data_IF_941702864264
#
_entry.id   IF_941702864264
#
_cell.length_a   1.000
_cell.length_b   1.000
_cell.length_c   1.000
_cell.angle_alpha   90.00
_cell.angle_beta   90.00
_cell.angle_gamma   90.00
#
_symmetry.space_group_name_H-M   'P 1'
#
loop_
_entity.id
_entity.type
_entity.pdbx_description
1 polymer ?
#
# COMPACT_ATOMS: atom_id res chain seq x y z
N UNK A 1 11.84 23.71 2.93
CA UNK A 1 10.95 22.50 2.97
C UNK A 1 10.88 21.48 1.75
N UNK A 2 11.70 20.81 1.87
CA UNK A 2 11.40 20.05 0.43
C UNK A 2 10.34 19.28 0.35
N UNK A 3 9.31 19.48 -0.37
CA UNK A 3 8.18 18.68 -0.71
C UNK A 3 7.83 17.52 -0.69
N UNK A 4 7.76 16.89 0.05
CA UNK A 4 7.35 14.86 0.30
C UNK A 4 6.09 15.04 -1.16
N UNK A 5 6.92 15.22 -2.27
CA UNK A 5 5.94 14.95 -3.52
C UNK A 5 6.06 13.84 -3.40
N UNK A 6 4.44 13.04 -3.38
CA UNK A 6 3.85 11.67 -4.12
C UNK A 6 3.72 11.58 -5.23
N UNK A 7 4.75 10.57 -5.82
CA UNK A 7 4.38 9.93 -6.98
C UNK A 7 3.37 8.97 -7.81
N UNK A 8 2.77 9.05 -8.39
CA UNK A 8 1.65 7.84 -8.83
C UNK A 8 2.61 7.00 -9.68
N UNK A 9 2.76 6.11 -8.91
CA UNK A 9 3.58 4.66 -9.34
C UNK A 9 2.57 3.52 -9.64
N UNK A 10 1.18 3.24 -9.71
CA UNK A 10 0.24 2.28 -10.00
C UNK A 10 -1.21 2.78 -9.50
N UNK A 11 -1.98 1.88 -10.11
CA UNK A 11 -3.53 1.99 -9.40
C UNK A 11 -3.50 0.58 -9.21
N UNK A 12 -4.21 0.26 -8.04
CA UNK A 12 -4.88 -1.39 -7.93
C UNK A 12 -6.08 -1.12 -7.85
N UNK A 13 -6.77 -1.71 -9.05
CA UNK A 13 -8.54 -2.07 -8.86
C UNK A 13 -8.46 -2.91 -7.63
N UNK A 14 -9.32 -2.93 -6.52
CA UNK A 14 -9.72 -3.96 -5.69
C UNK A 14 -10.69 -4.91 -6.16
N UNK A 15 -10.76 -6.22 -5.77
CA UNK A 15 -11.81 -6.91 -6.02
C UNK A 15 -12.59 -6.66 -4.47
N UNK A 16 -13.57 -7.60 -4.87
CA UNK A 16 -15.05 -7.45 -3.78
C UNK A 16 -14.37 -7.76 -2.41
N UNK A 17 -13.48 -8.68 -2.19
CA UNK A 17 -12.56 -8.91 -1.02
C UNK A 17 -11.65 -7.34 -0.09
N UNK A 18 -11.31 -6.96 -1.39
CA UNK A 18 -10.43 -5.69 -1.20
C UNK A 18 -11.23 -4.39 -0.53
N UNK A 19 -12.62 -4.33 -1.52
CA UNK A 19 -13.42 -3.38 -0.92
C UNK A 19 -13.81 -3.76 0.76
N UNK A 20 -14.15 -5.21 0.70
CA UNK A 20 -14.36 -5.60 2.35
C UNK A 20 -13.37 -4.86 3.05
N UNK A 21 -12.10 -4.98 3.11
CA UNK A 21 -10.77 -4.39 3.64
C UNK A 21 -11.20 -2.91 3.76
N UNK A 22 -11.23 -2.32 2.59
CA UNK A 22 -11.72 -1.04 2.32
C UNK A 22 -12.73 0.22 3.15
N UNK A 23 -13.82 -0.75 3.04
CA UNK A 23 -15.38 -0.70 4.41
C UNK A 23 -14.99 -0.81 5.36
N UNK A 24 -14.67 -2.09 5.59
CA UNK A 24 -14.15 -2.11 7.59
C UNK A 24 -13.17 -1.06 7.78
N UNK A 25 -12.06 -0.86 7.03
CA UNK A 25 -11.22 0.59 7.54
C UNK A 25 -12.05 1.68 7.45
N UNK A 26 -12.63 2.30 6.52
CA UNK A 26 -13.11 3.19 6.46
C UNK A 26 -14.57 3.53 7.53
N UNK A 27 -15.36 2.21 8.17
CA UNK A 27 -16.08 2.52 9.23
C UNK A 27 -15.74 2.38 10.53
N UNK A 28 -14.38 2.54 10.45
CA UNK A 28 -13.64 2.50 11.42
C UNK A 28 -14.04 1.32 13.14
N UNK A 29 -14.85 0.24 12.22
CA UNK A 29 -14.92 -0.68 13.33
C UNK A 29 -13.97 -1.65 14.06
N UNK A 30 -14.73 -2.39 14.74
CA UNK A 30 -13.77 -2.72 15.56
C UNK A 30 -13.03 -4.03 14.68
N UNK A 31 -12.53 -4.01 13.80
CA UNK A 31 -12.00 -5.12 13.13
C UNK A 31 -10.86 -4.30 12.20
N UNK A 32 -10.89 -2.41 11.75
CA UNK A 32 -10.51 -1.61 11.41
C UNK A 32 -9.02 -1.98 11.30
N UNK A 33 -8.10 -2.05 12.33
CA UNK A 33 -6.75 -2.31 12.33
C UNK A 33 -6.47 -3.71 11.76
N UNK A 34 -7.40 -4.72 11.92
CA UNK A 34 -6.87 -6.04 11.36
C UNK A 34 -6.68 -5.62 9.31
N UNK A 35 -7.93 -5.31 9.30
CA UNK A 35 -8.27 -5.16 7.91
C UNK A 35 -7.12 -4.25 7.19
N UNK A 36 -6.62 -2.73 8.17
CA UNK A 36 -5.23 -2.04 7.76
C UNK A 36 -4.56 -3.03 7.58
N UNK A 37 -3.77 -3.68 8.70
CA UNK A 37 -2.80 -4.88 8.17
C UNK A 37 -3.12 -5.72 7.39
N UNK A 38 -3.88 -6.00 6.76
CA UNK A 38 -4.14 -7.00 5.58
C UNK A 38 -3.53 -6.13 4.31
N UNK A 39 -4.34 -5.01 4.27
CA UNK A 39 -3.89 -3.99 2.94
C UNK A 39 -2.42 -3.55 2.93
N UNK A 40 -1.85 -2.86 4.77
CA UNK A 40 -0.73 -3.01 4.54
C UNK A 40 0.27 -4.37 4.08
N UNK A 41 0.13 -5.39 3.93
CA UNK A 41 0.63 -6.47 3.81
C UNK A 41 0.72 -6.80 2.46
N UNK A 42 -0.79 -6.67 1.85
CA UNK A 42 -0.90 -7.05 0.69
C UNK A 42 0.40 -6.20 -0.31
N UNK A 43 -0.18 -4.81 -0.32
CA UNK A 43 0.50 -3.95 -0.81
C UNK A 43 1.90 -3.86 -0.22
N UNK A 44 2.51 -4.39 0.50
CA UNK A 44 3.84 -4.28 1.24
C UNK A 44 4.85 -5.74 0.07
N UNK A 45 3.97 -6.94 0.48
CA UNK A 45 4.73 -7.93 -0.14
C UNK A 45 4.50 -7.44 -1.75
N UNK A 46 3.30 -6.95 -2.52
CA UNK A 46 3.81 -6.92 -3.50
C UNK A 46 4.38 -5.96 -4.07
N UNK A 47 5.03 -4.69 -3.79
CA UNK A 47 5.92 -4.09 -3.54
C UNK A 47 7.19 -4.83 -3.16
N UNK A 48 7.59 -5.47 -1.83
CA UNK A 48 8.58 -5.93 -2.17
C UNK A 48 8.83 -6.84 -3.11
N UNK A 49 8.60 -7.80 -3.80
CA UNK A 49 8.88 -8.66 -5.13
C UNK A 49 9.35 -8.04 -6.05
N UNK A 50 8.68 -6.97 -6.44
CA UNK A 50 8.76 -6.55 -7.45
C UNK A 50 10.15 -4.75 -7.62
N UNK A 51 10.05 -4.61 -5.98
CA UNK A 51 10.84 -3.33 -5.95
C UNK A 51 12.20 -3.04 -6.75
N UNK A 52 13.05 -3.62 -7.26
CA UNK A 52 13.83 -3.58 -8.06
C UNK A 52 13.53 -2.58 -9.33
N UNK A 53 12.66 -3.62 -9.88
CA UNK A 53 11.79 -3.25 -10.96
C UNK A 53 11.15 -1.96 -11.19
N UNK A 54 10.29 -2.01 -10.07
CA UNK A 54 9.56 -0.48 -9.57
C UNK A 54 10.43 0.39 -9.49
N UNK A 55 11.74 0.71 -8.75
CA UNK A 55 12.50 1.27 -8.55
C UNK A 55 13.15 2.08 -10.12
N UNK A 56 13.43 1.08 -11.27
CA UNK A 56 13.48 1.56 -12.30
C UNK A 56 12.80 2.19 -13.25
N UNK A 57 11.39 1.87 -13.19
CA UNK A 57 10.73 2.08 -13.94
C UNK A 57 9.78 3.57 -13.29
N UNK A 58 10.31 4.00 -12.05
CA UNK A 58 10.32 5.20 -11.35
C UNK A 58 11.29 6.30 -11.86
N UNK A 59 12.10 6.10 -11.61
CA UNK A 59 13.46 6.60 -12.06
C UNK A 59 13.09 6.86 -13.78
N UNK A 60 12.66 6.01 -14.40
CA UNK A 60 12.51 6.36 -15.81
C UNK A 60 11.52 6.85 -16.29
N UNK A 61 10.74 7.22 -15.47
CA UNK A 61 9.20 7.84 -15.25
C UNK A 61 9.59 9.50 -15.03
N UNK A 62 10.33 9.68 -13.58
CA UNK A 62 10.88 10.89 -12.73
C UNK A 62 12.36 10.55 -12.62
N UNK A 63 13.22 11.27 -13.83
CA UNK A 63 14.47 11.30 -13.87
C UNK A 63 15.01 12.07 -12.61
N UNK A 64 14.25 13.12 -12.09
CA UNK A 64 15.00 14.19 -11.11
C UNK A 64 15.25 12.88 -9.76
N UNK A 65 14.60 12.05 -9.68
CA UNK A 65 14.40 10.71 -8.66
C UNK A 65 15.96 10.14 -8.32
N UNK A 66 16.84 10.31 -9.48
CA UNK A 66 18.22 8.92 -9.82
C UNK A 66 18.68 9.15 -8.63
N UNK A 67 19.08 10.31 -7.85
CA UNK A 67 19.67 11.07 -7.10
C UNK A 67 19.45 10.63 -5.13
N UNK A 68 17.75 10.03 -5.72
CA UNK A 68 17.56 9.64 -4.13
C UNK A 68 16.73 8.38 -4.33
N UNK A 69 17.19 7.76 -5.78
CA UNK A 69 16.70 6.36 -5.62
C UNK A 69 16.59 5.28 -4.32
N UNK A 70 17.50 5.12 -3.32
CA UNK A 70 17.58 4.51 -2.68
C UNK A 70 17.08 5.26 -1.02
N UNK A 71 16.67 6.92 -1.25
CA UNK A 71 15.83 7.17 0.00
C UNK A 71 14.48 7.35 -0.62
N UNK A 72 13.92 6.38 -1.26
CA UNK A 72 12.28 6.73 -1.32
C UNK A 72 11.44 5.94 -1.30
N UNK A 73 10.71 6.55 -0.41
CA UNK A 73 9.41 5.89 0.39
C UNK A 73 8.16 6.17 -0.43
N UNK A 74 7.91 4.94 0.28
CA UNK A 74 6.65 4.21 -0.66
C UNK A 74 5.59 4.06 -0.17
N UNK A 75 3.96 4.44 -0.84
CA UNK A 75 3.17 4.24 0.14
C UNK A 75 1.60 3.89 -0.96
N UNK A 76 0.52 4.10 -0.25
CA UNK A 76 -1.03 3.85 -1.06
C UNK A 76 -1.62 5.37 -0.49
N UNK A 77 -2.68 5.31 -1.10
CA UNK A 77 -4.05 6.07 -0.88
C UNK A 77 -5.30 5.48 -1.52
N UNK A 78 -6.03 5.36 -0.36
CA UNK A 78 -7.02 4.88 -0.65
C UNK A 78 -8.34 5.39 -1.44
N UNK A 79 -8.92 5.36 -2.36
CA UNK A 79 -10.09 5.57 -3.61
C UNK A 79 -11.39 5.23 -2.97
N UNK A 80 -11.86 5.33 -1.86
CA UNK A 80 -13.20 4.79 -1.30
C UNK A 80 -14.04 5.95 -1.17
N UNK A 81 -15.36 5.87 -1.44
CA UNK A 81 -16.35 6.72 -1.03
C UNK A 81 -16.75 6.52 0.35
N UNK A 82 -16.36 7.69 1.25
CA UNK A 82 -16.69 8.11 3.02
C UNK A 82 -16.23 7.65 3.62
N UNK A 83 -14.28 7.89 2.60
CA UNK A 83 -13.24 7.66 3.88
C UNK A 83 -12.98 9.12 4.44
N UNK A 84 -12.52 9.32 5.67
CA UNK A 84 -12.25 9.97 6.55
C UNK A 84 -10.72 10.92 6.08
N UNK A 85 -11.17 12.12 6.29
CA UNK A 85 -9.73 12.88 5.73
C UNK A 85 -8.75 12.38 5.58
N UNK A 86 -8.32 11.77 6.61
CA UNK A 86 -7.12 11.01 7.47
C UNK A 86 -7.10 9.77 7.11
N UNK A 87 -8.29 9.28 5.90
CA UNK A 87 -7.52 7.80 5.78
C UNK A 87 -7.33 8.01 4.11
N UNK A 88 -7.63 9.21 3.68
CA UNK A 88 -7.29 9.40 2.19
C UNK A 88 -6.18 9.70 1.78
N UNK A 89 -5.24 10.65 3.00
CA UNK A 89 -3.70 10.69 2.98
C UNK A 89 -3.35 9.35 2.57
N UNK A 90 -2.00 9.55 2.18
CA UNK A 90 -1.27 8.31 1.64
C UNK A 90 -0.56 7.92 3.43
N UNK A 91 -0.65 6.87 3.14
CA UNK A 91 -0.48 5.50 3.90
C UNK A 91 1.10 4.95 3.51
N UNK A 92 2.14 5.36 4.78
CA UNK A 92 3.00 4.67 4.32
C UNK A 92 3.90 3.62 4.52
N UNK A 93 4.31 2.85 3.67
CA UNK A 93 4.72 1.11 3.58
C UNK A 93 6.06 1.08 4.05
N UNK A 94 6.91 0.22 4.57
CA UNK A 94 7.73 -0.16 4.51
C UNK A 94 7.93 -1.70 3.29
N UNK A 95 8.20 -1.86 2.28
CA UNK A 95 8.81 -2.69 1.80
C UNK A 95 9.37 -3.70 2.31
N UNK A 96 8.69 -5.19 3.36
CA UNK A 96 9.25 -6.04 3.52
C UNK A 96 8.37 -7.48 3.13
N UNK A 97 9.67 -8.39 3.11
CA UNK A 97 9.21 -9.32 2.81
C UNK A 97 8.39 -10.44 3.74
N UNK A 98 6.97 -10.14 2.84
CA UNK A 98 5.91 -11.03 4.13
C UNK A 98 5.88 -12.56 4.35
N UNK A 99 7.07 -13.01 4.76
CA UNK A 99 7.11 -14.69 5.30
C UNK A 99 5.45 -14.55 5.92
N UNK A 100 4.49 -15.23 5.35
CA UNK A 100 3.70 -16.03 6.58
C UNK A 100 2.47 -15.63 6.90
N UNK A 101 1.77 -14.24 6.13
CA UNK A 101 0.48 -13.96 6.65
C UNK A 101 -0.20 -14.43 5.17
N UNK A 102 -0.07 -14.68 4.35
CA UNK A 102 -1.19 -15.62 3.34
C UNK A 102 -1.52 -16.65 3.85
N UNK A 103 -0.31 -17.60 4.48
CA UNK A 103 -0.63 -19.08 5.12
C UNK A 103 -1.58 -19.19 6.70
N UNK A 104 -1.36 -17.98 7.40
CA UNK A 104 -2.54 -17.81 8.24
C UNK A 104 -3.81 -17.36 7.86
N UNK A 105 -4.14 -16.82 6.98
CA UNK A 105 -5.63 -16.38 5.90
C UNK A 105 -5.68 -18.15 5.60
N UNK A 106 -5.03 -18.25 5.15
CA UNK A 106 -5.66 -19.75 4.48
C UNK A 106 -6.14 -20.91 5.64
N UNK A 107 -5.39 -20.92 6.93
CA UNK A 107 -5.77 -21.65 7.81
C UNK A 107 -7.05 -21.71 8.46
N UNK A 108 -7.41 -20.34 8.72
CA UNK A 108 -8.73 -19.26 9.07
C UNK A 108 -10.10 -20.08 8.60
N UNK A 109 -10.15 -19.74 6.94
CA UNK A 109 -10.83 -20.29 6.17
C UNK A 109 -11.01 -21.56 5.59
N UNK A 110 -10.51 -22.80 6.17
CA UNK A 110 -10.30 -24.44 6.41
C UNK A 110 -11.13 -24.57 7.60
#
# INVERSE_FOLDING_TARGET
>A
KTRQMWYPCGSFKGDEKSAALASNYRDQGMMSGISKKQLDGGVSGSLYRDLPKLKESVIRGYPQLRKAKDELEWGYKLGYEGLSEELSKVQLIEPKEQKGVFDGIKNIFS
#
